data_IF_997117474186
#
_entry.id   IF_997117474186
#
_cell.length_a   1.000
_cell.length_b   1.000
_cell.length_c   1.000
_cell.angle_alpha   90.00
_cell.angle_beta   90.00
_cell.angle_gamma   90.00
#
_symmetry.space_group_name_H-M   'P 1'
#
loop_
_entity.id
_entity.type
_entity.pdbx_description
1 polymer ?
#
# COMPACT_ATOMS: atom_id res chain seq x y z
N UNK A 1 81.99 -22.21 -44.47
CA UNK A 1 80.95 -21.54 -45.15
C UNK A 1 80.20 -22.61 -45.22
N UNK A 2 78.64 -21.76 -45.22
CA UNK A 2 77.35 -22.09 -46.11
C UNK A 2 76.58 -23.54 -45.18
N UNK A 3 75.44 -23.65 -45.20
CA UNK A 3 74.51 -24.35 -45.46
C UNK A 3 74.16 -25.90 -44.44
N UNK A 4 73.53 -26.29 -43.88
CA UNK A 4 71.66 -26.38 -43.86
C UNK A 4 71.39 -27.43 -44.95
N UNK A 5 70.57 -28.19 -44.56
CA UNK A 5 69.00 -28.04 -43.79
C UNK A 5 69.29 -29.87 -43.50
N UNK A 6 68.82 -30.27 -42.42
CA UNK A 6 66.83 -30.64 -42.71
C UNK A 6 66.53 -30.97 -41.33
N UNK A 7 65.35 -30.01 -40.79
CA UNK A 7 64.58 -30.52 -39.66
C UNK A 7 63.36 -31.38 -40.27
N UNK A 8 63.11 -32.64 -40.02
CA UNK A 8 62.07 -33.74 -39.86
C UNK A 8 60.47 -33.14 -39.29
N UNK A 9 59.93 -32.77 -39.96
CA UNK A 9 58.80 -33.17 -40.07
C UNK A 9 57.73 -32.54 -39.27
N UNK A 10 56.62 -32.38 -38.96
CA UNK A 10 55.34 -32.26 -37.72
C UNK A 10 54.98 -32.64 -37.05
N UNK A 11 54.51 -31.75 -36.00
CA UNK A 11 53.19 -31.65 -35.19
C UNK A 11 52.95 -30.61 -35.72
N UNK A 12 51.71 -30.17 -36.07
CA UNK A 12 50.34 -29.54 -36.76
C UNK A 12 49.43 -29.96 -36.39
N UNK A 13 48.70 -29.85 -34.78
CA UNK A 13 47.23 -30.19 -34.73
C UNK A 13 47.59 -29.92 -32.93
N UNK A 14 47.59 -28.99 -32.05
CA UNK A 14 47.34 -29.04 -31.15
C UNK A 14 47.56 -26.95 -30.21
N UNK A 15 47.13 -26.33 -30.70
CA UNK A 15 46.14 -24.78 -30.31
C UNK A 15 45.07 -24.52 -31.03
N UNK A 16 43.93 -25.04 -31.04
CA UNK A 16 42.58 -24.61 -31.20
C UNK A 16 42.44 -25.02 -29.97
N UNK A 17 42.09 -24.62 -28.68
CA UNK A 17 41.54 -24.40 -27.52
C UNK A 17 40.70 -23.09 -27.77
N UNK A 18 39.55 -22.91 -27.38
CA UNK A 18 38.81 -21.67 -27.83
C UNK A 18 39.22 -21.00 -26.58
N UNK A 19 39.67 -20.07 -26.99
CA UNK A 19 40.02 -18.71 -25.93
C UNK A 19 38.37 -18.05 -26.12
N UNK A 20 37.98 -18.99 -24.59
CA UNK A 20 37.13 -18.02 -23.80
C UNK A 20 37.62 -16.51 -23.82
N UNK A 21 37.12 -15.83 -25.21
CA UNK A 21 37.14 -14.20 -24.32
C UNK A 21 36.22 -14.08 -22.94
N UNK A 22 37.07 -13.33 -22.47
CA UNK A 22 36.52 -13.23 -20.89
C UNK A 22 35.33 -12.15 -21.53
N UNK A 23 34.05 -12.60 -21.23
CA UNK A 23 32.68 -11.51 -21.13
C UNK A 23 32.83 -10.53 -20.34
N UNK A 24 33.52 -9.58 -20.85
CA UNK A 24 33.47 -8.32 -19.96
C UNK A 24 32.07 -8.22 -20.21
N UNK A 25 31.33 -8.49 -18.89
CA UNK A 25 29.90 -7.72 -19.02
C UNK A 25 30.44 -6.38 -19.00
N UNK A 26 29.29 -5.83 -20.46
CA UNK A 26 29.88 -4.17 -20.59
C UNK A 26 29.00 -3.89 -19.37
N UNK A 27 30.21 -3.30 -18.51
CA UNK A 27 29.85 -2.58 -17.59
C UNK A 27 28.26 -0.99 -17.72
N UNK A 28 27.58 -1.47 -18.14
CA UNK A 28 26.91 -0.73 -18.54
C UNK A 28 25.87 0.13 -17.22
N UNK A 29 26.82 0.99 -17.62
CA UNK A 29 26.21 2.16 -16.43
C UNK A 29 24.68 2.97 -16.33
N UNK A 30 24.06 2.20 -15.91
CA UNK A 30 22.48 2.46 -16.04
C UNK A 30 22.55 3.65 -15.41
N UNK A 31 22.14 4.64 -15.54
CA UNK A 31 21.60 6.11 -15.57
C UNK A 31 19.93 5.80 -15.31
N UNK A 32 19.72 6.75 -14.04
CA UNK A 32 18.39 7.12 -13.41
C UNK A 32 17.80 8.87 -14.25
N UNK A 33 16.83 8.10 -15.14
CA UNK A 33 15.99 9.38 -15.95
C UNK A 33 14.80 10.02 -15.21
N UNK A 34 14.17 9.30 -14.54
CA UNK A 34 13.21 9.24 -14.35
C UNK A 34 12.46 8.21 -13.27
N UNK A 35 11.40 8.99 -12.19
CA UNK A 35 10.95 8.12 -11.51
C UNK A 35 9.33 8.56 -11.02
N UNK A 36 8.88 7.48 -10.73
CA UNK A 36 7.22 8.13 -10.68
C UNK A 36 7.51 7.12 -9.06
N UNK A 37 6.34 7.93 -8.43
CA UNK A 37 6.26 7.50 -7.08
C UNK A 37 4.26 7.57 -6.96
N UNK A 38 4.39 6.63 -6.80
CA UNK A 38 2.85 6.29 -6.32
C UNK A 38 2.42 5.72 -4.74
N UNK A 39 2.41 7.07 -3.94
CA UNK A 39 2.33 6.42 -2.53
C UNK A 39 0.88 6.49 -2.43
N UNK A 40 0.78 6.08 -1.06
CA UNK A 40 -0.50 5.81 -0.07
C UNK A 40 -0.22 6.71 1.11
N UNK A 41 -1.11 7.88 1.39
CA UNK A 41 -1.18 8.76 2.54
C UNK A 41 -0.66 7.60 3.68
N UNK A 42 -0.14 8.84 4.51
CA UNK A 42 0.57 7.98 5.81
C UNK A 42 -0.26 8.02 7.03
N UNK A 43 0.23 7.82 8.38
CA UNK A 43 -0.75 7.64 9.43
C UNK A 43 -1.93 8.44 9.94
N UNK A 44 -3.31 7.81 9.47
CA UNK A 44 -4.16 8.50 9.56
C UNK A 44 -5.31 7.97 11.18
N UNK A 45 -5.56 9.07 11.55
CA UNK A 45 -7.22 8.53 12.48
C UNK A 45 -7.83 7.88 11.43
N UNK A 46 -8.36 6.84 12.24
CA UNK A 46 -9.62 5.78 11.74
C UNK A 46 -10.90 6.65 11.28
N UNK A 47 -11.40 6.18 9.41
CA UNK A 47 -12.30 7.11 8.87
C UNK A 47 -13.68 7.13 9.50
N UNK A 48 -14.16 6.46 10.33
CA UNK A 48 -15.29 6.94 11.40
C UNK A 48 -14.47 6.36 12.70
N UNK A 49 -15.11 7.14 13.85
CA UNK A 49 -14.78 7.05 15.09
C UNK A 49 -15.32 5.90 15.37
N UNK A 50 -14.42 4.56 14.38
CA UNK A 50 -14.91 3.36 14.40
C UNK A 50 -16.46 2.89 13.72
N UNK A 51 -17.11 3.73 14.18
CA UNK A 51 -18.74 3.47 13.15
C UNK A 51 -19.38 2.42 14.02
N UNK A 52 -21.14 2.62 13.15
CA UNK A 52 -21.52 1.74 14.67
C UNK A 52 -21.35 0.19 14.55
N UNK A 53 -20.91 -0.44 13.32
CA UNK A 53 -20.71 -1.84 13.47
C UNK A 53 -19.68 -2.20 13.65
N UNK A 54 -18.51 -1.67 14.01
CA UNK A 54 -16.86 -1.85 14.38
C UNK A 54 -17.47 -1.70 16.05
N UNK A 55 -17.95 -0.38 16.51
CA UNK A 55 -18.47 -0.05 17.81
C UNK A 55 -19.46 -0.96 18.21
N UNK A 56 -20.17 -1.64 17.93
CA UNK A 56 -21.29 -2.62 18.59
C UNK A 56 -20.48 -3.73 18.08
N UNK A 57 -19.74 -4.14 17.91
CA UNK A 57 -19.05 -5.38 17.39
C UNK A 57 -17.96 -5.91 18.68
N UNK A 58 -17.84 -5.11 19.23
CA UNK A 58 -17.32 -5.34 21.07
C UNK A 58 -18.00 -4.74 21.94
N UNK A 59 -17.43 -4.98 22.88
CA UNK A 59 -17.60 -4.76 24.47
C UNK A 59 -16.88 -3.30 24.87
N UNK A 60 -15.47 -3.63 24.53
CA UNK A 60 -14.51 -3.07 24.92
C UNK A 60 -14.60 -1.46 24.45
N UNK A 61 -14.41 -0.43 25.10
CA UNK A 61 -14.46 1.14 24.59
C UNK A 61 -13.12 1.45 24.26
N UNK A 62 -13.30 1.71 22.53
CA UNK A 62 -12.04 2.56 21.68
C UNK A 62 -11.43 3.53 22.43
N UNK A 63 -9.95 3.34 21.83
CA UNK A 63 -9.34 4.30 22.32
C UNK A 63 -9.60 5.75 21.45
N UNK A 64 -9.49 6.96 21.99
CA UNK A 64 -10.01 8.09 21.53
C UNK A 64 -8.78 8.92 20.87
N UNK A 65 -8.96 9.00 19.59
CA UNK A 65 -7.65 9.91 18.97
C UNK A 65 -7.58 11.32 18.89
N UNK A 66 -6.66 11.92 19.09
CA UNK A 66 -6.29 13.63 19.43
C UNK A 66 -6.68 13.51 17.78
N UNK A 67 -6.32 13.19 16.68
CA UNK A 67 -6.40 13.85 15.68
C UNK A 67 -8.12 13.62 15.08
N UNK A 68 -8.23 14.00 14.04
CA UNK A 68 -9.91 14.23 13.20
C UNK A 68 -9.75 12.99 13.02
N UNK A 69 -10.80 12.43 12.78
CA UNK A 69 -11.18 10.59 11.62
C UNK A 69 -10.76 11.31 10.36
N UNK A 70 -9.91 10.08 9.55
CA UNK A 70 -9.69 10.52 8.07
C UNK A 70 -8.52 11.27 7.87
N UNK A 71 -7.63 12.43 8.85
CA UNK A 71 -6.94 12.83 8.84
C UNK A 71 -5.83 12.50 9.32
N UNK A 72 -4.69 12.90 8.81
CA UNK A 72 -2.95 12.50 8.58
C UNK A 72 -2.91 12.67 9.99
N UNK A 73 -1.97 12.04 11.70
CA UNK A 73 -2.14 12.24 12.26
C UNK A 73 -0.53 13.18 12.38
N UNK A 74 -0.28 13.98 13.55
CA UNK A 74 0.81 14.64 13.84
C UNK A 74 2.13 13.81 13.47
N UNK A 75 2.16 12.63 13.77
CA UNK A 75 3.25 11.51 13.98
C UNK A 75 3.19 11.01 12.16
N UNK A 76 2.12 10.73 12.16
CA UNK A 76 1.98 10.43 10.24
C UNK A 76 2.70 11.68 9.49
N UNK A 77 2.93 12.36 9.71
CA UNK A 77 3.73 14.20 9.02
C UNK A 77 5.25 13.61 9.35
N UNK A 78 5.78 13.36 10.32
CA UNK A 78 6.92 12.96 10.98
C UNK A 78 7.49 12.00 9.97
N UNK A 79 6.63 10.56 9.69
CA UNK A 79 6.83 9.18 9.34
C UNK A 79 7.22 10.12 7.90
N UNK A 80 6.04 10.63 7.84
CA UNK A 80 6.63 11.40 5.75
C UNK A 80 7.95 12.24 5.09
N UNK A 81 8.25 12.68 6.54
CA UNK A 81 9.32 13.48 6.58
C UNK A 81 10.63 13.06 6.64
N UNK A 82 10.65 11.92 7.22
CA UNK A 82 11.97 10.62 7.02
C UNK A 82 11.54 10.26 6.10
N UNK A 83 10.44 9.80 5.57
CA UNK A 83 10.66 8.99 4.08
C UNK A 83 11.16 10.13 2.88
N UNK A 84 10.92 11.04 3.31
CA UNK A 84 11.30 12.36 2.21
C UNK A 84 12.69 12.70 2.21
N UNK A 85 13.56 12.35 3.02
CA UNK A 85 14.48 12.49 4.06
C UNK A 85 15.56 11.10 2.86
N UNK A 86 15.22 10.01 3.05
CA UNK A 86 15.46 8.82 2.81
C UNK A 86 15.55 8.97 0.58
N UNK A 87 14.29 9.33 0.43
CA UNK A 87 14.69 9.55 -1.05
C UNK A 87 15.03 10.48 -1.49
N UNK A 88 15.45 11.54 -0.74
CA UNK A 88 16.53 12.98 -1.15
C UNK A 88 17.80 12.42 -0.53
N UNK A 89 18.36 11.67 -0.54
CA UNK A 89 19.29 11.07 -0.25
C UNK A 89 19.71 9.94 -1.73
N UNK A 90 18.85 9.46 -1.61
CA UNK A 90 18.62 8.22 -2.93
C UNK A 90 18.65 9.26 -4.12
N UNK A 91 17.87 9.98 -4.55
CA UNK A 91 17.71 10.91 -5.39
C UNK A 91 19.32 11.48 -5.93
N UNK A 92 20.06 12.05 -4.76
CA UNK A 92 21.10 12.65 -5.76
C UNK A 92 21.91 11.46 -5.02
N UNK A 93 22.01 10.31 -4.60
CA UNK A 93 22.97 9.20 -4.89
C UNK A 93 22.83 9.02 -6.55
N UNK A 94 21.72 8.89 -7.02
CA UNK A 94 21.69 8.50 -8.30
C UNK A 94 21.29 9.89 -9.31
N UNK A 95 21.82 11.21 -8.73
CA UNK A 95 22.28 12.08 -9.70
C UNK A 95 21.18 12.77 -10.29
N UNK A 96 19.75 12.51 -10.10
CA UNK A 96 18.65 12.93 -10.33
C UNK A 96 18.11 14.12 -9.97
N UNK A 97 18.42 14.44 -8.74
CA UNK A 97 18.23 15.71 -8.16
C UNK A 97 19.82 16.40 -7.84
N UNK A 98 19.69 17.72 -7.79
CA UNK A 98 21.16 17.79 -6.82
C UNK A 98 21.41 17.87 -5.36
N UNK A 99 22.13 17.00 -5.04
CA UNK A 99 22.68 16.76 -3.85
C UNK A 99 22.36 17.99 -2.03
N UNK A 100 22.75 19.14 -3.08
CA UNK A 100 22.57 19.80 -1.62
C UNK A 100 21.56 21.15 -2.50
N UNK A 101 20.59 21.00 -3.35
CA UNK A 101 20.39 22.59 -3.69
C UNK A 101 19.06 21.91 -3.91
N UNK A 102 18.19 23.38 -4.21
CA UNK A 102 16.63 23.07 -4.29
C UNK A 102 16.62 22.49 -6.26
N UNK A 103 15.44 21.53 -6.03
CA UNK A 103 15.53 21.26 -7.75
C UNK A 103 15.47 22.48 -8.27
N UNK A 104 15.48 22.17 -9.81
CA UNK A 104 14.65 23.54 -10.64
C UNK A 104 13.31 23.71 -10.88
N UNK A 105 12.82 24.50 -11.36
CA UNK A 105 11.24 24.03 -11.73
C UNK A 105 10.78 23.40 -12.76
N UNK A 106 10.10 22.55 -12.67
CA UNK A 106 9.65 21.28 -13.23
C UNK A 106 10.71 19.85 -13.02
N UNK A 107 11.19 19.82 -12.21
CA UNK A 107 12.31 18.60 -12.05
C UNK A 107 11.23 17.96 -11.02
N UNK A 108 10.49 18.67 -10.23
CA UNK A 108 9.71 18.29 -8.91
C UNK A 108 8.44 18.07 -9.40
N UNK A 109 7.58 17.29 -9.44
CA UNK A 109 6.23 17.32 -9.65
C UNK A 109 5.24 16.97 -8.37
N UNK A 110 4.62 17.43 -7.79
CA UNK A 110 3.87 16.92 -6.48
C UNK A 110 2.38 16.69 -6.71
N UNK A 111 1.30 15.54 -6.81
CA UNK A 111 0.10 15.68 -7.13
C UNK A 111 -0.46 14.73 -6.53
N UNK A 112 -1.70 15.05 -5.44
CA UNK A 112 -2.37 14.36 -4.51
C UNK A 112 -4.01 14.47 -4.69
N UNK A 113 -4.24 13.70 -4.53
CA UNK A 113 -5.68 13.72 -4.40
C UNK A 113 -6.03 14.64 -3.74
N UNK A 114 -7.02 15.39 -3.36
CA UNK A 114 -7.64 16.19 -2.81
C UNK A 114 -8.49 16.12 -1.63
N UNK A 115 -8.46 14.49 -0.85
CA UNK A 115 -8.37 14.52 0.87
C UNK A 115 -7.57 15.29 1.16
N UNK A 116 -7.38 15.79 2.55
CA UNK A 116 -6.99 16.76 3.51
C UNK A 116 -5.61 15.32 3.81
N UNK A 117 -5.91 14.30 4.04
CA UNK A 117 -4.40 13.52 4.39
C UNK A 117 -3.75 13.31 3.72
N UNK A 118 -4.26 13.48 2.23
CA UNK A 118 -3.39 13.00 0.72
C UNK A 118 -2.55 14.12 0.65
N UNK A 119 -3.09 15.46 0.57
CA UNK A 119 -2.14 16.66 0.50
C UNK A 119 -1.11 16.92 1.67
N UNK A 120 -1.74 16.36 2.74
CA UNK A 120 -0.77 16.99 4.13
C UNK A 120 0.36 15.96 4.67
N UNK A 121 0.14 14.68 3.39
CA UNK A 121 1.14 13.48 3.46
C UNK A 121 2.03 14.24 2.25
N UNK A 122 1.57 14.50 1.03
CA UNK A 122 2.65 14.97 0.20
C UNK A 122 3.48 16.34 0.29
N UNK A 123 2.57 17.04 1.38
CA UNK A 123 2.96 18.67 1.93
C UNK A 123 4.71 17.95 2.77
N UNK A 124 4.20 17.22 3.96
CA UNK A 124 5.36 16.53 4.90
C UNK A 124 6.39 15.49 4.23
N UNK A 125 6.24 14.99 2.70
CA UNK A 125 7.08 13.95 2.36
C UNK A 125 8.06 15.40 1.21
N UNK A 126 7.37 15.98 0.67
CA UNK A 126 8.01 17.29 0.24
C UNK A 126 9.15 18.05 0.89
N UNK A 127 8.50 18.56 2.34
CA UNK A 127 8.93 19.25 3.28
C UNK A 127 10.32 18.72 3.63
N UNK A 128 10.05 17.09 3.85
CA UNK A 128 11.30 16.36 3.94
C UNK A 128 12.96 16.09 3.01
N UNK A 129 11.98 15.88 2.10
CA UNK A 129 12.62 15.68 1.13
C UNK A 129 13.28 16.92 0.37
N UNK A 130 12.99 18.03 0.24
CA UNK A 130 13.67 19.24 -0.24
C UNK A 130 13.16 20.76 0.35
N UNK A 131 14.26 20.26 1.69
CA UNK A 131 13.35 21.52 3.19
C UNK A 131 14.18 22.71 2.31
N UNK A 132 13.39 23.79 2.77
CA UNK A 132 13.10 25.30 1.97
C UNK A 132 13.08 25.22 1.22
N UNK A 133 12.94 24.77 0.37
CA UNK A 133 12.38 24.63 -1.01
C UNK A 133 11.02 25.01 -1.49
N UNK A 134 10.63 25.87 -2.56
CA UNK A 134 9.59 26.24 -2.70
C UNK A 134 9.02 25.90 -3.46
N UNK A 135 8.05 24.05 -2.80
CA UNK A 135 7.50 23.27 -4.03
C UNK A 135 6.11 23.15 -3.64
N UNK A 136 5.22 23.32 -4.11
CA UNK A 136 4.21 23.32 -3.95
C UNK A 136 3.79 21.70 -4.44
N UNK A 137 2.66 21.56 -3.24
CA UNK A 137 1.37 20.53 -3.94
C UNK A 137 0.42 20.89 -4.61
N UNK A 138 0.12 19.90 -6.11
CA UNK A 138 -0.86 20.10 -6.63
C UNK A 138 -2.04 19.10 -5.99
N UNK A 139 -3.58 20.41 -5.87
CA UNK A 139 -4.35 19.16 -5.96
C UNK A 139 -5.73 19.79 -7.22
N UNK A 140 -6.40 18.79 -7.85
CA UNK A 140 -7.13 19.68 -8.86
C UNK A 140 -8.58 19.60 -8.83
N UNK A 141 -9.18 19.22 -7.43
CA UNK A 141 -10.07 19.55 -6.84
C UNK A 141 -10.33 20.00 -5.87
N UNK A 142 -12.06 20.61 -5.19
CA UNK A 142 -11.97 21.41 -4.37
C UNK A 142 -11.53 20.10 -3.11
N UNK A 143 -11.24 20.72 -2.10
CA UNK A 143 -10.48 20.14 -0.79
C UNK A 143 -11.56 19.32 0.03
N UNK A 144 -11.50 17.83 0.28
CA UNK A 144 -12.41 17.21 0.81
C UNK A 144 -13.53 16.48 -0.28
N UNK A 145 -13.12 16.42 -1.47
CA UNK A 145 -13.93 15.35 -2.45
C UNK A 145 -12.78 15.10 -3.46
N UNK A 146 -13.48 14.02 -3.84
CA UNK A 146 -12.46 12.62 -4.85
C UNK A 146 -11.63 13.18 -6.21
N UNK A 147 -10.43 13.41 -5.91
CA UNK A 147 -10.21 13.43 -7.78
C UNK A 147 -10.64 12.14 -8.40
N UNK A 148 -10.85 12.62 -9.74
CA UNK A 148 -11.28 11.84 -10.47
C UNK A 148 -9.81 10.32 -10.96
N UNK A 149 -8.84 11.51 -11.01
CA UNK A 149 -7.42 10.50 -11.11
C UNK A 149 -7.73 9.48 -9.98
N UNK A 150 -7.98 9.71 -8.65
CA UNK A 150 -7.86 8.56 -7.64
C UNK A 150 -9.22 8.23 -7.44
N UNK A 151 -10.06 8.33 -7.73
CA UNK A 151 -11.47 8.03 -7.42
C UNK A 151 -11.53 6.46 -8.15
N UNK A 152 -11.82 5.47 -7.00
CA UNK A 152 -11.68 3.90 -7.63
C UNK A 152 -13.45 4.14 -7.69
N UNK A 153 -14.04 4.22 -8.48
CA UNK A 153 -15.40 4.11 -8.90
C UNK A 153 -15.68 3.54 -10.11
N UNK A 154 -16.48 2.35 -10.19
CA UNK A 154 -16.90 1.80 -11.49
C UNK A 154 -17.65 3.02 -12.28
N UNK A 155 -16.71 3.24 -13.37
CA UNK A 155 -17.47 4.64 -14.39
C UNK A 155 -18.09 3.59 -15.46
N UNK A 156 -17.77 2.52 -15.70
CA UNK A 156 -18.65 1.41 -16.69
C UNK A 156 -20.42 1.15 -16.40
N UNK A 157 -21.27 1.35 -17.29
CA UNK A 157 -22.55 0.80 -17.63
C UNK A 157 -22.61 -0.45 -16.08
N UNK A 158 -23.52 -0.05 -15.06
CA UNK A 158 -23.59 -1.32 -14.17
C UNK A 158 -24.74 -2.51 -14.88
N UNK A 159 -24.62 -3.01 -16.08
CA UNK A 159 -25.43 -4.29 -16.58
C UNK A 159 -25.62 -5.44 -15.90
N UNK A 160 -26.57 -6.51 -16.17
CA UNK A 160 -26.18 -7.91 -15.78
C UNK A 160 -24.63 -8.59 -16.28
N UNK A 161 -24.61 -7.64 -17.62
CA UNK A 161 -23.00 -8.47 -17.97
C UNK A 161 -22.48 -8.23 -17.43
N UNK A 162 -21.92 -7.23 -16.82
CA UNK A 162 -20.71 -6.49 -16.50
C UNK A 162 -20.77 -6.75 -15.01
N UNK A 163 -21.90 -7.25 -14.24
CA UNK A 163 -22.02 -8.03 -12.65
C UNK A 163 -21.86 -9.27 -12.58
N UNK A 164 -22.17 -9.63 -13.54
CA UNK A 164 -21.80 -10.82 -13.81
C UNK A 164 -20.68 -11.46 -13.74
N UNK A 165 -19.75 -10.81 -15.35
CA UNK A 165 -18.62 -10.68 -14.97
C UNK A 165 -17.54 -10.34 -13.91
N UNK A 166 -17.86 -9.23 -13.21
CA UNK A 166 -17.05 -8.61 -12.09
C UNK A 166 -17.34 -9.45 -10.93
N UNK A 167 -18.61 -10.20 -10.40
CA UNK A 167 -18.67 -11.12 -9.57
C UNK A 167 -17.66 -12.34 -10.01
N UNK A 168 -17.90 -12.72 -11.15
CA UNK A 168 -16.90 -14.14 -11.38
C UNK A 168 -15.47 -13.63 -11.07
N UNK A 169 -15.40 -12.46 -11.71
CA UNK A 169 -13.51 -12.41 -11.54
C UNK A 169 -13.45 -12.54 -9.97
N UNK A 170 -13.84 -11.65 -9.26
CA UNK A 170 -13.87 -11.35 -7.49
C UNK A 170 -14.27 -12.97 -7.11
N UNK A 171 -14.68 -13.97 -7.33
CA UNK A 171 -15.04 -15.10 -6.63
C UNK A 171 -13.71 -16.16 -7.07
N UNK A 172 -13.09 -15.72 -8.55
CA UNK A 172 -11.92 -16.52 -9.01
C UNK A 172 -10.96 -16.02 -8.46
N UNK A 173 -11.01 -14.75 -8.17
CA UNK A 173 -9.58 -13.92 -6.78
C UNK A 173 -9.97 -14.76 -5.66
N UNK A 174 -10.77 -14.38 -4.97
CA UNK A 174 -11.06 -15.05 -3.92
C UNK A 174 -10.81 -16.63 -3.66
N UNK A 175 -10.88 -17.46 -4.82
CA UNK A 175 -10.31 -18.67 -5.45
C UNK A 175 -11.58 -20.02 -4.85
N UNK A 176 -11.11 -20.65 -4.57
CA UNK A 176 -11.64 -21.70 -4.39
C UNK A 176 -13.03 -21.16 -3.58
N UNK A 177 -14.44 -21.68 -3.72
CA UNK A 177 -15.45 -21.44 -3.37
C UNK A 177 -15.97 -20.14 -3.30
N UNK A 178 -15.10 -19.21 -3.88
CA UNK A 178 -15.42 -17.63 -4.11
C UNK A 178 -14.96 -16.97 -2.90
N UNK A 179 -15.86 -16.00 -2.20
CA UNK A 179 -15.59 -15.23 -1.22
C UNK A 179 -16.41 -15.95 -0.12
N UNK A 180 -17.40 -16.88 -0.18
CA UNK A 180 -18.02 -17.86 1.19
C UNK A 180 -16.52 -18.56 1.26
N UNK A 181 -15.94 -19.43 0.29
CA UNK A 181 -14.85 -20.07 0.59
C UNK A 181 -13.76 -19.44 1.15
N UNK A 182 -13.75 -18.34 0.53
CA UNK A 182 -12.62 -17.65 1.38
C UNK A 182 -12.99 -17.04 2.87
N UNK A 183 -14.04 -16.73 3.33
CA UNK A 183 -14.76 -16.40 4.38
C UNK A 183 -14.11 -17.85 5.31
N UNK A 184 -14.61 -19.00 4.97
CA UNK A 184 -14.60 -20.52 5.66
C UNK A 184 -12.58 -20.41 5.99
N UNK A 185 -11.79 -20.63 4.82
CA UNK A 185 -10.40 -20.09 5.03
C UNK A 185 -9.45 -19.35 5.97
N UNK A 186 -10.66 -17.77 6.10
CA UNK A 186 -9.95 -17.00 7.27
C UNK A 186 -10.91 -16.87 8.25
N UNK A 187 -11.18 -18.73 8.47
CA UNK A 187 -12.13 -18.89 10.09
C UNK A 187 -11.29 -18.70 11.40
N UNK A 188 -10.20 -19.35 10.94
CA UNK A 188 -9.05 -19.24 12.37
C UNK A 188 -8.57 -17.35 12.61
N UNK A 189 -8.56 -16.72 11.10
CA UNK A 189 -8.18 -15.50 11.70
C UNK A 189 -9.02 -14.63 12.19
N UNK A 190 -10.98 -15.18 11.52
CA UNK A 190 -11.92 -14.52 12.81
C UNK A 190 -12.26 -14.67 13.83
N UNK A 191 -11.68 -16.14 14.62
CA UNK A 191 -11.91 -16.48 15.78
C UNK A 191 -10.65 -15.79 16.59
N UNK A 192 -9.80 -15.48 16.20
CA UNK A 192 -8.46 -14.60 16.92
C UNK A 192 -9.09 -13.29 16.73
N UNK A 193 -9.71 -12.76 15.89
CA UNK A 193 -10.51 -11.27 16.01
C UNK A 193 -11.81 -11.56 16.81
N UNK A 194 -12.73 -12.47 16.78
CA UNK A 194 -13.74 -12.57 17.61
C UNK A 194 -13.35 -12.38 19.00
N UNK A 195 -11.99 -13.42 19.81
CA UNK A 195 -11.73 -12.93 21.02
C UNK A 195 -10.56 -11.93 21.29
N UNK A 196 -9.89 -11.05 20.51
CA UNK A 196 -9.79 -9.52 21.15
C UNK A 196 -10.48 -8.73 21.11
N UNK A 197 -11.66 -9.07 20.10
CA UNK A 197 -12.41 -7.73 20.40
C UNK A 197 -13.74 -8.43 21.08
N UNK A 198 -13.47 -9.78 22.36
CA UNK A 198 -14.56 -9.94 22.77
C UNK A 198 -15.98 -10.20 22.15
N UNK A 199 -16.03 -11.03 20.68
CA UNK A 199 -17.17 -10.13 19.92
C UNK A 199 -18.57 -11.39 20.30
N UNK A 200 -18.11 -12.27 21.20
CA UNK A 200 -18.90 -13.26 21.75
C UNK A 200 -20.41 -12.22 22.91
N UNK A 201 -19.74 -11.23 23.53
CA UNK A 201 -20.49 -10.86 24.06
C UNK A 201 -21.12 -9.13 23.81
N UNK A 202 -20.46 -8.82 22.13
CA UNK A 202 -21.00 -7.85 21.56
C UNK A 202 -22.38 -7.50 21.64
N UNK A 203 -23.02 -6.51 21.12
CA UNK A 203 -23.88 -6.08 21.08
C UNK A 203 -24.55 -6.80 19.80
N UNK A 204 -24.07 -6.87 19.03
CA UNK A 204 -24.64 -7.68 17.36
C UNK A 204 -24.56 -9.42 17.75
N UNK A 205 -23.42 -9.96 18.54
CA UNK A 205 -23.75 -11.18 18.90
C UNK A 205 -25.20 -11.22 20.02
N UNK A 206 -25.23 -10.62 20.99
CA UNK A 206 -26.31 -10.76 21.86
C UNK A 206 -27.51 -10.25 21.49
N UNK A 207 -28.02 -9.30 20.91
CA UNK A 207 -28.76 -8.96 20.20
C UNK A 207 -29.31 -9.22 18.65
N UNK A 208 -28.33 -9.19 17.72
CA UNK A 208 -29.08 -9.85 16.59
C UNK A 208 -28.47 -11.27 15.90
N UNK A 209 -27.93 -12.24 16.77
CA UNK A 209 -27.46 -13.48 16.90
C UNK A 209 -26.55 -13.68 15.68
N UNK A 210 -25.37 -12.76 15.37
CA UNK A 210 -24.24 -12.60 15.05
C UNK A 210 -23.64 -12.99 15.51
N UNK A 211 -23.04 -14.43 16.01
CA UNK A 211 -22.41 -14.77 16.79
C UNK A 211 -20.73 -15.25 16.21
N UNK A 212 -21.01 -15.86 14.90
CA UNK A 212 -19.98 -16.46 14.01
C UNK A 212 -19.24 -15.43 13.15
N UNK A 213 -18.12 -14.82 12.73
CA UNK A 213 -18.24 -14.05 11.42
C UNK A 213 -17.87 -14.93 10.74
N UNK A 214 -17.32 -16.08 10.73
CA UNK A 214 -16.71 -16.94 9.28
C UNK A 214 -18.23 -17.88 8.95
N UNK A 215 -19.25 -17.80 9.22
CA UNK A 215 -20.57 -18.08 8.80
C UNK A 215 -22.00 -16.93 8.96
N UNK A 216 -21.26 -15.70 8.72
CA UNK A 216 -21.88 -14.66 8.28
C UNK A 216 -21.78 -14.63 6.41
N UNK A 217 -23.05 -14.00 5.94
CA UNK A 217 -23.09 -13.98 4.51
C UNK A 217 -22.16 -12.75 3.65
N UNK A 218 -21.50 -12.98 2.97
CA UNK A 218 -20.55 -11.80 2.32
C UNK A 218 -21.42 -11.50 0.92
N UNK A 219 -21.79 -10.69 0.41
CA UNK A 219 -22.07 -9.63 -0.45
C UNK A 219 -20.74 -8.57 -1.06
N UNK A 220 -21.24 -8.86 -2.67
CA UNK A 220 -20.26 -7.82 -3.33
C UNK A 220 -21.42 -6.56 -3.72
N UNK A 221 -21.03 -5.48 -3.51
CA UNK A 221 -22.23 -4.46 -3.80
C UNK A 221 -21.11 -3.66 -5.52
N UNK A 222 -22.04 -3.49 -6.33
CA UNK A 222 -21.32 -3.52 -7.47
C UNK A 222 -22.50 -2.19 -7.74
N UNK A 223 -22.07 -0.72 -7.74
CA UNK A 223 -23.30 0.51 -8.24
C UNK A 223 -22.50 0.99 -9.08
N UNK A 224 -22.91 1.38 -10.14
CA UNK A 224 -22.31 3.15 -10.89
C UNK A 224 -22.14 4.09 -10.19
N UNK A 225 -21.01 4.53 -10.72
CA UNK A 225 -20.23 5.80 -9.94
C UNK A 225 -19.84 5.76 -8.65
N UNK A 226 -19.99 4.72 -7.85
CA UNK A 226 -19.46 4.25 -6.61
C UNK A 226 -18.54 3.55 -6.64
N UNK A 227 -17.53 3.15 -5.46
CA UNK A 227 -16.44 2.08 -4.89
C UNK A 227 -17.27 0.71 -5.01
N UNK A 228 -16.41 -0.08 -5.32
CA UNK A 228 -17.15 -1.43 -5.43
C UNK A 228 -16.92 -1.87 -3.74
N UNK A 229 -18.09 -2.38 -3.37
CA UNK A 229 -18.38 -2.90 -1.57
C UNK A 229 -18.37 -4.00 -1.59
N UNK A 230 -17.76 -4.71 -0.11
CA UNK A 230 -18.20 -5.94 0.16
C UNK A 230 -19.18 -5.62 1.58
N UNK A 231 -20.04 -6.46 1.85
CA UNK A 231 -20.09 -6.74 3.06
C UNK A 231 -19.96 -8.09 4.00
N UNK A 232 -20.56 -7.96 5.05
CA UNK A 232 -20.31 -9.05 6.07
C UNK A 232 -18.73 -9.48 6.72
N UNK A 233 -18.36 -10.36 6.89
CA UNK A 233 -17.23 -10.25 8.07
C UNK A 233 -15.77 -10.32 7.36
N UNK A 234 -15.91 -9.89 6.02
CA UNK A 234 -14.67 -9.19 5.75
C UNK A 234 -14.78 -7.69 5.70
N UNK A 235 -15.75 -7.38 5.81
CA UNK A 235 -15.63 -5.97 5.84
C UNK A 235 -15.24 -5.48 7.37
N UNK A 236 -16.32 -6.29 8.28
CA UNK A 236 -16.18 -5.99 9.58
C UNK A 236 -14.61 -6.10 10.06
N UNK A 237 -14.16 -7.27 9.57
CA UNK A 237 -12.55 -8.06 9.92
C UNK A 237 -11.44 -6.74 9.34
N UNK A 238 -12.14 -6.13 7.90
CA UNK A 238 -10.87 -5.28 7.47
C UNK A 238 -10.57 -3.96 8.47
N UNK A 239 -12.06 -3.92 9.00
CA UNK A 239 -12.06 -2.42 9.64
C UNK A 239 -11.70 -2.08 11.12
N UNK A 240 -11.41 -3.41 11.35
CA UNK A 240 -10.70 -4.06 12.99
C UNK A 240 -9.28 -3.75 12.88
N UNK A 241 -8.83 -4.56 11.51
CA UNK A 241 -7.47 -4.72 11.92
C UNK A 241 -7.19 -3.56 11.53
N UNK A 242 -7.75 -2.96 10.58
CA UNK A 242 -7.40 -1.16 9.88
C UNK A 242 -7.03 -0.60 11.46
N UNK A 243 -7.93 -0.29 12.30
CA UNK A 243 -7.99 -0.06 13.40
C UNK A 243 -6.97 0.03 14.44
N UNK A 244 -6.92 -1.69 14.88
CA UNK A 244 -5.57 -2.14 15.28
C UNK A 244 -4.09 -1.54 14.74
N UNK A 245 -3.89 -1.83 13.13
CA UNK A 245 -2.52 -1.45 13.08
C UNK A 245 -1.99 -0.09 13.14
N UNK A 246 -3.31 1.06 13.11
CA UNK A 246 -3.27 1.81 13.10
C UNK A 246 -2.76 2.69 14.31
N UNK A 247 -3.55 2.10 15.63
CA UNK A 247 -3.29 2.69 17.21
C UNK A 247 -1.67 2.19 17.37
N UNK A 248 -1.12 0.80 16.45
CA UNK A 248 0.02 0.72 16.58
C UNK A 248 1.02 1.18 16.35
N UNK A 249 0.89 2.19 15.03
CA UNK A 249 2.01 2.89 14.06
C UNK A 249 1.94 4.54 14.92
N UNK A 250 0.51 4.52 15.67
CA UNK A 250 0.22 5.93 15.72
C UNK A 250 1.83 5.84 17.34
N UNK A 251 1.51 4.72 17.84
CA UNK A 251 2.20 4.63 18.55
C UNK A 251 1.70 4.60 20.43
N UNK A 252 0.24 4.36 20.35
CA UNK A 252 -0.45 4.09 21.66
C UNK A 252 0.48 3.16 22.12
N UNK A 253 0.14 3.49 24.12
CA UNK A 253 0.56 2.70 24.55
C UNK A 253 0.22 0.53 24.22
N UNK A 254 1.47 -0.02 24.41
CA UNK A 254 0.79 -1.44 24.26
C UNK A 254 -0.55 -2.02 24.39
N UNK A 255 -1.31 -1.49 25.99
CA UNK A 255 -2.21 -1.78 26.64
C UNK A 255 -3.46 -1.18 26.01
N UNK A 256 -3.50 0.02 25.15
CA UNK A 256 -4.55 0.50 24.33
C UNK A 256 -4.39 -0.19 22.65
N UNK A 257 -3.61 -0.58 22.32
CA UNK A 257 -3.63 -1.15 21.14
C UNK A 257 -4.53 -2.56 21.03
N UNK A 258 -5.36 -2.73 20.57
CA UNK A 258 -6.25 -3.92 20.48
C UNK A 258 -6.54 -3.92 22.09
N UNK A 259 -6.97 -3.03 23.34
CA UNK A 259 -6.87 -3.40 24.37
C UNK A 259 -5.59 -4.65 25.59
N UNK A 260 -4.43 -4.45 24.55
CA UNK A 260 -3.42 -5.50 25.26
C UNK A 260 -3.96 -7.10 24.84
N UNK A 261 -5.03 -7.46 24.35
CA UNK A 261 -5.50 -9.05 23.59
C UNK A 261 -4.44 -9.00 22.89
N UNK A 262 -3.80 -10.41 22.59
CA UNK A 262 -2.85 -10.96 21.43
C UNK A 262 -3.51 -12.58 21.25
#
# INVERSE_FOLDING_TARGET
MKKSHRVLALTALACLLPMSTPSFAADMSLELQQVLIMSRHGIRAPLVNYGDVLAESTTHTWPKWQTEGGLLTPKGGQVEEHMGHYFRAWLAKTQLVPAAQCPTAGQVFSYANSLPRTIDTAKHFISGAFPGCDLSVVNRVEIGKMDPVFNPIITAEVNDKFKTDALNSVNQHAGEGGIDGLNQRLKPNYQLLQNIMDYQNSKVCKQDKQCDLASQPSSVVLTQGKEPGITGPLRMATGAADAFMLQYYEGFPMKDVAWGEN
#
